data_IF_251776096170
#
_entry.id   IF_251776096170
#
_cell.length_a   1.000
_cell.length_b   1.000
_cell.length_c   1.000
_cell.angle_alpha   90.00
_cell.angle_beta   90.00
_cell.angle_gamma   90.00
#
_symmetry.space_group_name_H-M   'P 1'
#
loop_
_entity.id
_entity.type
_entity.pdbx_description
1 polymer ?
#
# COMPACT_ATOMS: atom_id res chain seq x y z
N UNK A 1 15.39 -7.13 5.86
CA UNK A 1 16.05 -5.12 5.90
C UNK A 1 17.31 -5.55 5.38
N UNK A 2 18.19 -6.07 6.22
CA UNK A 2 19.36 -6.11 5.49
C UNK A 2 19.26 -6.65 4.13
N UNK A 3 18.64 -7.61 3.54
CA UNK A 3 19.19 -8.30 2.67
C UNK A 3 18.49 -7.52 1.43
N UNK A 4 17.40 -6.40 1.93
CA UNK A 4 16.54 -5.92 0.86
C UNK A 4 16.99 -4.48 0.46
N UNK A 5 18.61 -4.48 1.27
CA UNK A 5 19.25 -3.02 1.05
C UNK A 5 18.45 -1.42 1.89
N UNK A 6 17.63 -2.47 3.08
CA UNK A 6 17.25 -1.33 3.75
C UNK A 6 17.89 -1.08 5.41
N UNK A 7 18.84 -0.81 5.23
CA UNK A 7 20.19 -1.11 5.84
C UNK A 7 19.98 0.26 7.54
N UNK A 8 18.95 1.28 7.11
CA UNK A 8 18.44 2.97 7.84
C UNK A 8 17.52 1.97 8.70
N UNK A 9 16.72 1.26 8.19
CA UNK A 9 15.63 -0.14 8.13
C UNK A 9 16.19 -0.82 9.51
N UNK A 10 17.06 -1.53 9.46
CA UNK A 10 18.30 -2.66 10.00
C UNK A 10 18.76 -1.95 11.16
N UNK A 11 19.32 -1.33 11.15
CA UNK A 11 19.31 0.02 11.97
C UNK A 11 19.16 0.73 13.39
N UNK A 12 17.49 0.86 12.88
CA UNK A 12 16.18 0.82 13.81
C UNK A 12 15.77 -0.13 14.26
N UNK A 13 15.49 -1.05 13.67
CA UNK A 13 15.61 -2.28 14.26
C UNK A 13 16.19 -3.05 15.17
N UNK A 14 17.18 -2.74 14.60
CA UNK A 14 18.76 -3.36 15.96
C UNK A 14 18.65 -2.43 17.06
N UNK A 15 18.33 -0.91 17.17
CA UNK A 15 18.17 -0.22 18.59
C UNK A 15 17.15 -0.32 19.05
N UNK A 16 15.85 -0.97 18.74
CA UNK A 16 14.48 -0.97 18.81
C UNK A 16 14.78 -1.22 20.63
N UNK A 17 13.55 -1.08 21.12
CA UNK A 17 12.89 -1.77 22.66
C UNK A 17 12.14 -2.98 22.44
N UNK A 18 11.90 -3.15 20.97
CA UNK A 18 11.34 -4.80 21.06
C UNK A 18 9.94 -4.28 21.04
N UNK A 19 9.08 -5.78 20.85
CA UNK A 19 7.49 -5.64 21.16
C UNK A 19 7.20 -5.75 22.60
N UNK A 20 6.17 -4.87 23.25
CA UNK A 20 5.61 -4.60 24.90
C UNK A 20 5.44 -6.02 24.77
N UNK A 21 5.70 -6.17 26.04
CA UNK A 21 5.41 -7.53 26.32
C UNK A 21 4.01 -8.18 26.74
N UNK A 22 3.21 -8.94 26.43
CA UNK A 22 1.62 -9.45 26.55
C UNK A 22 1.65 -9.31 28.07
N UNK A 23 0.65 -8.32 28.93
CA UNK A 23 0.81 -8.14 30.28
C UNK A 23 -0.68 -7.22 30.34
N UNK A 24 -1.25 -7.09 31.36
CA UNK A 24 -1.82 -5.85 32.00
C UNK A 24 -2.09 -4.84 31.74
N UNK A 25 -0.98 -4.05 32.09
CA UNK A 25 0.06 -2.54 31.98
C UNK A 25 -0.01 -2.74 30.50
N UNK A 26 0.38 -3.26 28.99
CA UNK A 26 0.45 -3.15 27.84
C UNK A 26 -0.92 -2.91 27.60
N UNK A 27 -2.27 -4.04 27.87
CA UNK A 27 -3.15 -3.75 27.74
C UNK A 27 -4.04 -2.76 27.57
N UNK A 28 -3.66 -2.40 28.96
CA UNK A 28 -4.24 -0.70 29.63
C UNK A 28 -4.10 0.32 28.94
N UNK A 29 -2.56 0.56 28.95
CA UNK A 29 -1.89 1.50 27.88
C UNK A 29 -2.57 1.39 26.07
N UNK A 30 -3.13 0.11 25.80
CA UNK A 30 -3.63 -0.01 24.76
C UNK A 30 -4.83 0.29 24.58
N UNK A 31 -5.91 0.34 25.97
CA UNK A 31 -7.40 0.59 26.00
C UNK A 31 -7.27 2.07 26.03
N UNK A 32 -6.50 2.96 26.72
CA UNK A 32 -6.39 4.33 26.91
C UNK A 32 -5.88 4.95 25.74
N UNK A 33 -5.13 4.59 24.67
CA UNK A 33 -4.55 5.20 23.50
C UNK A 33 -6.12 4.30 22.25
N UNK A 34 -6.89 3.60 22.38
CA UNK A 34 -7.59 2.84 21.62
C UNK A 34 -9.19 3.01 22.13
N UNK A 35 -9.89 3.63 22.94
CA UNK A 35 -11.15 3.47 23.25
C UNK A 35 -12.04 3.11 22.23
N UNK A 36 -12.49 2.13 22.73
CA UNK A 36 -13.88 1.43 22.19
C UNK A 36 -14.67 2.27 21.20
N UNK A 37 -14.95 1.95 20.20
CA UNK A 37 -15.89 2.52 19.01
C UNK A 37 -17.14 1.43 18.39
N UNK A 38 -17.71 1.89 18.29
CA UNK A 38 -19.09 1.12 17.68
C UNK A 38 -18.25 0.19 16.04
N UNK A 39 -18.99 -0.67 16.12
CA UNK A 39 -18.88 -0.31 14.35
C UNK A 39 -19.49 0.37 13.92
N UNK A 40 -18.48 0.49 12.30
CA UNK A 40 -18.92 1.24 11.37
C UNK A 40 -20.35 1.21 10.43
N UNK A 41 -21.51 2.20 11.02
CA UNK A 41 -22.87 1.63 9.94
C UNK A 41 -22.35 1.25 8.79
N UNK A 42 -23.08 0.48 8.36
CA UNK A 42 -22.68 0.00 6.38
C UNK A 42 -24.11 0.65 5.93
N UNK A 43 -23.55 1.91 5.55
CA UNK A 43 -24.92 2.50 4.98
C UNK A 43 -25.13 1.37 3.94
N UNK A 44 -26.43 1.13 3.52
CA UNK A 44 -26.64 0.50 2.89
C UNK A 44 -27.67 1.45 1.71
N UNK A 45 -26.97 2.34 1.28
CA UNK A 45 -27.31 2.83 0.35
C UNK A 45 -26.53 3.12 -0.76
N UNK A 46 -26.49 2.10 -1.87
CA UNK A 46 -25.69 2.16 -2.82
C UNK A 46 -26.13 3.40 -3.76
N UNK A 47 -24.90 4.44 -3.63
CA UNK A 47 -24.65 5.13 -4.39
C UNK A 47 -24.62 5.01 -6.28
N UNK A 48 -25.25 5.25 -7.27
CA UNK A 48 -25.10 4.69 -8.26
C UNK A 48 -24.47 5.99 -9.32
N UNK A 49 -23.40 5.92 -8.65
CA UNK A 49 -22.29 6.87 -9.52
C UNK A 49 -21.53 5.97 -10.21
N UNK A 50 -21.28 6.82 -11.36
CA UNK A 50 -20.21 6.28 -12.50
C UNK A 50 -18.95 6.18 -11.79
N UNK A 51 -18.23 5.31 -12.38
CA UNK A 51 -17.02 4.76 -11.85
C UNK A 51 -16.16 5.57 -11.74
N UNK A 52 -15.42 6.29 -11.14
CA UNK A 52 -14.21 7.20 -11.27
C UNK A 52 -13.36 6.10 -12.67
N UNK A 53 -12.88 6.66 -13.14
CA UNK A 53 -11.79 6.25 -14.56
C UNK A 53 -10.91 7.28 -14.68
N UNK A 54 -9.57 6.77 -14.40
CA UNK A 54 -8.72 7.23 -14.73
C UNK A 54 -7.39 7.14 -15.96
N UNK A 55 -6.87 7.52 -15.88
CA UNK A 55 -5.70 7.41 -17.72
C UNK A 55 -4.95 7.05 -17.14
N UNK A 56 -3.42 6.54 -17.94
CA UNK A 56 -2.16 5.91 -17.86
C UNK A 56 -1.39 6.83 -17.15
N UNK A 57 -1.33 7.98 -17.65
CA UNK A 57 -0.55 8.79 -16.75
C UNK A 57 -0.82 9.20 -15.30
N UNK A 58 -2.31 8.95 -15.13
CA UNK A 58 -2.17 9.45 -13.88
C UNK A 58 -1.87 8.26 -12.86
N UNK A 59 -2.29 6.95 -13.31
CA UNK A 59 -1.54 5.41 -12.62
C UNK A 59 -0.04 5.60 -12.38
N UNK A 60 0.53 6.12 -13.98
CA UNK A 60 2.11 6.76 -13.91
C UNK A 60 2.40 7.14 -12.31
N UNK A 61 2.09 8.67 -11.92
CA UNK A 61 2.11 9.48 -11.63
C UNK A 61 2.02 8.73 -9.91
N UNK A 62 0.83 8.30 -9.89
CA UNK A 62 0.35 7.48 -8.36
C UNK A 62 1.54 5.98 -8.12
N UNK A 63 1.60 5.49 -8.49
CA UNK A 63 3.00 4.37 -8.28
C UNK A 63 4.41 5.25 -8.15
N UNK A 64 4.64 6.41 -9.09
CA UNK A 64 5.68 6.99 -8.37
C UNK A 64 5.90 8.16 -7.42
N UNK A 65 4.67 8.22 -6.92
CA UNK A 65 4.61 8.72 -5.70
C UNK A 65 4.58 7.80 -4.66
N UNK A 66 4.99 6.46 -4.29
CA UNK A 66 4.83 5.55 -3.32
C UNK A 66 6.31 6.15 -2.35
N UNK A 67 6.37 6.14 -1.24
CA UNK A 67 7.03 6.60 -0.57
C UNK A 67 8.58 5.67 -0.56
N UNK A 68 9.88 6.03 -0.34
CA UNK A 68 11.04 5.05 -0.45
C UNK A 68 10.91 4.64 0.96
N UNK A 69 11.11 3.02 0.66
CA UNK A 69 11.27 1.97 1.57
C UNK A 69 9.36 1.61 1.88
N UNK A 70 8.74 1.93 1.29
CA UNK A 70 7.33 0.90 1.27
C UNK A 70 7.11 -0.51 1.32
N UNK A 71 6.65 -1.33 2.33
CA UNK A 71 7.08 -2.47 3.17
C UNK A 71 5.98 -3.52 1.58
N UNK A 72 6.94 -4.65 1.75
CA UNK A 72 6.14 -5.71 0.73
C UNK A 72 4.84 -5.95 1.91
N UNK A 73 3.33 -6.48 0.35
CA UNK A 73 2.52 -7.16 1.02
C UNK A 73 2.85 -8.61 1.39
N UNK A 74 1.50 -9.09 1.73
CA UNK A 74 1.98 -10.89 1.92
C UNK A 74 2.74 -11.95 0.49
N UNK A 75 2.50 -11.09 -0.88
CA UNK A 75 3.17 -11.74 -1.99
C UNK A 75 4.43 -11.22 -2.01
N UNK A 76 5.16 -10.54 -0.79
CA UNK A 76 6.40 -9.92 -0.99
C UNK A 76 6.53 -8.80 -2.15
N UNK A 77 5.70 -8.59 -3.07
CA UNK A 77 5.82 -7.52 -4.13
C UNK A 77 6.15 -6.20 -3.60
N UNK A 78 6.98 -5.10 -3.99
CA UNK A 78 7.57 -3.95 -3.74
C UNK A 78 6.74 -2.80 -4.48
N UNK A 79 6.38 -1.55 -4.47
CA UNK A 79 6.36 -0.21 -5.40
C UNK A 79 8.07 -0.36 -5.84
N UNK A 80 9.45 -0.51 -5.27
CA UNK A 80 10.55 -0.98 -5.95
C UNK A 80 10.30 -1.69 -7.02
N UNK A 81 10.17 -3.26 -7.35
CA UNK A 81 10.04 -4.23 -8.22
C UNK A 81 9.20 -2.87 -9.39
N UNK A 82 8.24 -2.70 -9.51
CA UNK A 82 7.17 -1.57 -10.62
C UNK A 82 7.83 -0.40 -10.66
N UNK A 83 8.67 -0.09 -10.19
CA UNK A 83 9.31 1.51 -10.40
C UNK A 83 10.85 1.02 -11.31
N UNK A 84 11.23 -0.10 -10.36
CA UNK A 84 12.19 -0.54 -11.64
C UNK A 84 12.26 -1.15 -13.12
N UNK A 85 10.91 -1.82 -12.85
CA UNK A 85 10.01 -2.12 -14.21
C UNK A 85 9.46 -1.06 -15.08
N UNK A 86 9.13 0.10 -14.20
CA UNK A 86 9.07 1.61 -15.13
C UNK A 86 10.07 2.61 -15.13
N UNK A 87 11.46 2.28 -15.08
CA UNK A 87 12.11 2.95 -14.86
C UNK A 87 13.29 3.37 -16.82
N UNK A 88 12.11 2.29 -17.44
CA UNK A 88 13.14 2.55 -18.96
C UNK A 88 12.49 3.89 -19.91
N UNK A 89 12.65 4.66 -19.77
CA UNK A 89 12.34 5.53 -20.62
C UNK A 89 12.28 4.93 -22.39
N UNK A 90 10.96 5.35 -22.79
CA UNK A 90 10.84 4.62 -24.02
C UNK A 90 10.54 2.91 -24.35
N UNK A 91 11.10 2.50 -23.00
CA UNK A 91 10.45 0.90 -22.99
C UNK A 91 9.17 0.35 -23.46
N UNK A 92 9.19 -0.34 -24.22
CA UNK A 92 7.60 -1.02 -25.03
C UNK A 92 7.11 -1.66 -23.59
N UNK A 93 7.87 -2.52 -23.00
CA UNK A 93 7.77 -3.20 -21.99
C UNK A 93 6.90 -2.08 -20.50
N UNK A 94 7.79 -1.08 -20.37
CA UNK A 94 7.57 -0.15 -19.07
C UNK A 94 5.92 0.11 -19.62
N UNK A 95 5.61 0.75 -21.09
CA UNK A 95 4.07 0.86 -21.37
C UNK A 95 3.18 0.02 -21.37
N UNK A 96 3.59 -1.48 -21.70
CA UNK A 96 2.57 -2.55 -21.77
C UNK A 96 2.73 -2.82 -20.61
N UNK A 97 3.29 -2.73 -19.22
CA UNK A 97 2.72 -2.61 -17.85
C UNK A 97 2.22 -2.39 -17.44
N UNK A 98 2.47 -0.80 -18.26
CA UNK A 98 1.21 0.42 -17.06
C UNK A 98 -0.10 0.38 -18.31
N UNK A 99 -0.25 0.15 -19.42
CA UNK A 99 -1.66 -0.44 -19.81
C UNK A 99 -2.01 -1.32 -19.63
N UNK A 100 -1.10 -2.70 -18.63
CA UNK A 100 -2.00 -3.98 -18.12
C UNK A 100 -2.23 -3.35 -16.89
N UNK A 101 -1.81 -2.62 -16.18
CA UNK A 101 -1.92 -2.36 -14.68
C UNK A 101 -3.59 -0.99 -14.42
N UNK A 102 -3.57 0.04 -15.78
CA UNK A 102 -4.70 0.67 -15.49
C UNK A 102 -6.20 0.16 -15.44
N UNK A 103 -6.55 -1.18 -16.14
CA UNK A 103 -7.69 -1.67 -16.10
C UNK A 103 -7.54 -2.00 -15.26
N UNK A 104 -7.07 -2.46 -14.28
CA UNK A 104 -7.36 -3.22 -12.99
C UNK A 104 -7.48 -2.13 -12.08
N UNK A 105 -6.83 -1.09 -11.97
CA UNK A 105 -7.02 0.18 -11.33
C UNK A 105 -8.63 0.95 -11.57
N UNK A 106 -8.69 0.47 -12.44
CA UNK A 106 -10.10 1.43 -13.24
C UNK A 106 -11.23 -0.08 -12.70
N UNK A 107 -10.74 -1.38 -12.70
CA UNK A 107 -11.83 -2.16 -11.97
C UNK A 107 -11.92 -2.00 -10.62
N UNK A 108 -11.04 -1.79 -9.95
CA UNK A 108 -11.33 -1.53 -8.58
C UNK A 108 -11.75 -0.47 -8.11
N UNK A 109 -11.25 1.08 -8.68
CA UNK A 109 -12.29 2.20 -8.80
C UNK A 109 -14.15 2.36 -8.83
N UNK A 110 -14.12 1.06 -9.90
CA UNK A 110 -15.34 0.96 -10.04
C UNK A 110 -16.13 -0.31 -8.82
N UNK A 111 -15.49 -0.44 -8.01
CA UNK A 111 -16.35 -2.07 -6.81
C UNK A 111 -15.92 -2.62 -7.70
N UNK A 112 -15.88 -3.65 -8.75
CA UNK A 112 -15.95 -4.30 -9.35
C UNK A 112 -14.31 -5.43 -8.99
N UNK A 113 -13.99 -5.36 -7.56
CA UNK A 113 -12.97 -5.99 -7.27
C UNK A 113 -13.39 -7.69 -6.69
N UNK A 114 -13.10 -8.56 -7.11
CA UNK A 114 -13.30 -9.84 -7.00
C UNK A 114 -13.01 -10.35 -5.60
#
# INVERSE_FOLDING_TARGET
>A
KVADGHFTAAVKVLGSSGVAPYNEDTMKILEDKHPYRPPPNLLTTFFSEAPLVVDVDTVFRCIKSFPKGTSSGRDGLRDQHLLDALCGEGSAVARDLLDAITPVVNLWLGGRCP
#
